data_IF_576724843336
#
_entry.id   IF_576724843336
#
_cell.length_a   1.000
_cell.length_b   1.000
_cell.length_c   1.000
_cell.angle_alpha   90.00
_cell.angle_beta   90.00
_cell.angle_gamma   90.00
#
_symmetry.space_group_name_H-M   'P 1'
#
loop_
_entity.id
_entity.type
_entity.pdbx_description
1 polymer ?
#
# COMPACT_ATOMS: atom_id res chain seq x y z
N UNK A 1 13.39 9.94 -10.39
CA UNK A 1 13.64 8.39 -9.75
C UNK A 1 15.12 7.94 -10.34
N UNK A 2 15.87 8.24 -9.58
CA UNK A 2 17.20 8.26 -8.92
C UNK A 2 17.69 7.07 -8.91
N UNK A 3 16.86 6.31 -7.67
CA UNK A 3 17.10 4.98 -7.00
C UNK A 3 16.37 3.88 -8.20
N UNK A 4 15.53 3.65 -8.75
CA UNK A 4 15.00 2.73 -9.23
C UNK A 4 16.12 2.07 -10.54
N UNK A 5 15.57 0.36 -10.20
CA UNK A 5 16.36 0.14 -11.41
C UNK A 5 15.17 -1.25 -12.31
N UNK A 6 15.83 -1.43 -13.40
CA UNK A 6 15.06 -2.66 -14.10
C UNK A 6 16.11 -3.77 -14.08
N UNK A 7 15.57 -5.85 -13.52
CA UNK A 7 16.04 -6.46 -13.46
C UNK A 7 16.67 -6.60 -11.96
N UNK A 8 17.29 -7.81 -12.23
CA UNK A 8 18.17 -8.55 -10.78
C UNK A 8 19.12 -8.01 -10.58
N UNK A 9 19.82 -7.84 -11.74
CA UNK A 9 21.21 -6.89 -11.15
C UNK A 9 21.43 -5.35 -10.88
N UNK A 10 20.50 -4.82 -10.80
CA UNK A 10 20.10 -3.51 -10.38
C UNK A 10 19.43 -3.54 -8.53
N UNK A 11 18.61 -4.83 -8.07
CA UNK A 11 18.48 -5.06 -6.95
C UNK A 11 19.99 -5.35 -6.20
N UNK A 12 20.69 -6.07 -6.70
CA UNK A 12 21.86 -6.99 -6.36
C UNK A 12 22.82 -5.64 -5.94
N UNK A 13 22.52 -4.87 -7.41
CA UNK A 13 23.93 -4.13 -7.08
C UNK A 13 23.33 -2.54 -5.99
N UNK A 14 22.23 -2.12 -5.78
CA UNK A 14 21.53 -1.67 -4.74
C UNK A 14 22.75 -1.34 -3.19
N UNK A 15 22.79 -0.31 -2.82
CA UNK A 15 23.72 -0.27 -1.46
C UNK A 15 22.85 -0.89 -0.13
N UNK A 16 21.35 -0.36 -0.70
CA UNK A 16 20.43 -1.34 0.59
C UNK A 16 19.38 -1.75 0.19
N UNK A 17 18.86 -2.48 0.09
CA UNK A 17 17.61 -3.31 -0.38
C UNK A 17 17.04 -4.32 0.68
N UNK A 18 15.78 -4.32 1.39
CA UNK A 18 14.91 -5.21 1.75
C UNK A 18 14.97 -6.99 1.89
N UNK A 19 15.61 -7.52 2.31
CA UNK A 19 15.59 -8.87 2.72
C UNK A 19 14.29 -9.56 2.49
N UNK A 20 13.61 -10.09 1.50
CA UNK A 20 11.89 -10.43 0.99
C UNK A 20 11.79 -11.49 2.18
N UNK A 21 10.96 -12.10 3.07
CA UNK A 21 10.17 -12.86 4.04
C UNK A 21 9.15 -14.04 3.17
N UNK A 22 8.71 -15.11 3.37
CA UNK A 22 7.90 -15.76 3.60
C UNK A 22 6.60 -15.24 4.76
N UNK A 23 5.85 -16.08 4.68
CA UNK A 23 5.03 -15.70 5.49
C UNK A 23 5.14 -16.60 6.67
N UNK A 24 5.85 -16.94 6.47
CA UNK A 24 6.32 -17.82 8.48
C UNK A 24 7.27 -17.12 8.21
N UNK A 25 7.66 -15.85 8.14
CA UNK A 25 8.75 -15.14 8.62
C UNK A 25 10.10 -15.23 8.24
N UNK A 26 10.55 -16.77 8.00
CA UNK A 26 12.02 -16.79 7.31
C UNK A 26 12.13 -16.20 5.96
N UNK A 27 13.22 -15.95 5.76
CA UNK A 27 13.79 -15.14 4.51
C UNK A 27 13.45 -16.11 3.52
N UNK A 28 12.87 -15.11 2.51
CA UNK A 28 13.03 -15.81 0.61
C UNK A 28 14.02 -15.72 0.04
N UNK A 29 14.42 -15.90 -1.36
CA UNK A 29 15.38 -16.27 -2.31
C UNK A 29 14.73 -15.18 -3.46
N UNK A 30 15.23 -14.29 -3.68
CA UNK A 30 14.97 -13.23 -4.75
C UNK A 30 15.42 -14.91 -6.23
N UNK A 31 14.48 -14.63 -6.82
CA UNK A 31 14.22 -15.46 -8.26
C UNK A 31 14.71 -14.55 -9.51
N UNK A 32 14.75 -15.19 -10.32
CA UNK A 32 14.81 -14.76 -11.60
C UNK A 32 13.06 -14.62 -12.48
N UNK A 33 12.25 -15.31 -11.45
CA UNK A 33 11.23 -15.45 -12.44
C UNK A 33 10.29 -13.79 -13.12
N UNK A 34 10.23 -12.72 -12.01
CA UNK A 34 9.65 -11.53 -12.32
C UNK A 34 10.51 -11.04 -13.34
N UNK A 35 11.90 -11.01 -13.67
CA UNK A 35 13.15 -10.12 -14.28
C UNK A 35 12.91 -10.62 -15.44
N UNK A 36 12.43 -11.98 -15.64
CA UNK A 36 12.35 -12.53 -17.20
C UNK A 36 10.82 -11.51 -17.96
N UNK A 37 10.25 -11.07 -17.24
CA UNK A 37 9.17 -10.29 -17.53
C UNK A 37 9.32 -8.88 -17.24
N UNK A 38 10.08 -7.74 -17.64
CA UNK A 38 10.50 -6.74 -16.37
C UNK A 38 9.16 -5.90 -16.34
N UNK A 39 8.36 -5.72 -17.30
CA UNK A 39 7.47 -4.71 -17.67
C UNK A 39 6.51 -5.24 -16.81
N UNK A 40 6.10 -6.50 -16.14
CA UNK A 40 4.75 -6.99 -14.93
C UNK A 40 5.53 -7.14 -13.75
N UNK A 41 6.91 -7.08 -13.23
CA UNK A 41 7.39 -7.38 -12.38
C UNK A 41 9.16 -7.34 -11.81
N UNK A 42 9.47 -7.18 -13.14
CA UNK A 42 11.02 -6.73 -12.70
C UNK A 42 11.57 -5.30 -12.24
N UNK A 43 10.85 -3.89 -12.26
CA UNK A 43 11.04 -3.00 -11.45
C UNK A 43 11.56 -2.59 -9.67
N UNK A 44 12.53 -2.45 -9.25
CA UNK A 44 13.16 -2.30 -8.13
C UNK A 44 13.00 -0.31 -8.02
N UNK A 45 12.28 -0.32 -6.62
CA UNK A 45 12.11 0.90 -6.23
C UNK A 45 12.30 0.81 -5.20
N UNK A 46 12.34 2.49 -4.23
CA UNK A 46 12.02 2.82 -3.01
C UNK A 46 10.61 3.59 -2.55
N UNK A 47 10.64 3.97 -1.62
CA UNK A 47 9.57 4.33 -1.17
C UNK A 47 9.38 6.23 -1.57
N UNK A 48 10.11 6.88 -1.59
CA UNK A 48 10.61 7.69 -2.28
C UNK A 48 10.69 8.58 -3.74
N UNK A 49 10.91 7.12 -4.76
CA UNK A 49 10.90 7.42 -6.21
C UNK A 49 9.39 6.43 -6.29
N UNK A 50 8.57 5.65 -5.68
CA UNK A 50 7.62 5.74 -6.13
C UNK A 50 6.70 6.76 -5.62
N UNK A 51 6.73 7.56 -4.83
CA UNK A 51 5.91 8.77 -4.31
C UNK A 51 6.33 10.14 -5.99
N UNK A 52 7.36 9.74 -5.81
CA UNK A 52 7.35 10.87 -7.40
C UNK A 52 6.78 10.68 -8.61
N UNK A 53 6.61 8.97 -8.54
CA UNK A 53 5.95 7.83 -9.59
C UNK A 53 4.44 9.00 -9.46
N UNK A 54 4.40 8.11 -8.23
CA UNK A 54 2.55 8.79 -8.03
C UNK A 54 2.15 10.08 -8.29
N UNK A 55 2.87 11.06 -7.86
CA UNK A 55 2.84 12.87 -7.96
C UNK A 55 2.63 12.92 -9.25
N UNK A 56 3.76 12.24 -10.43
CA UNK A 56 3.49 12.39 -12.13
C UNK A 56 2.09 11.70 -12.46
N UNK A 57 1.77 11.11 -11.92
CA UNK A 57 0.60 10.13 -12.39
C UNK A 57 -0.32 10.95 -11.66
N UNK A 58 -0.21 11.75 -10.45
CA UNK A 58 -1.53 13.06 -10.50
C UNK A 58 -1.01 14.27 -11.26
N UNK A 59 -0.47 14.55 -12.12
CA UNK A 59 -0.16 15.36 -12.64
C UNK A 59 1.26 16.29 -12.58
N UNK A 60 1.88 16.15 -11.44
CA UNK A 60 3.20 17.14 -11.17
C UNK A 60 4.11 17.08 -12.09
N UNK A 61 3.73 16.26 -13.42
CA UNK A 61 5.01 16.34 -14.28
C UNK A 61 4.80 16.34 -15.64
N UNK A 62 3.77 17.13 -15.88
CA UNK A 62 3.26 17.53 -17.51
C UNK A 62 4.50 17.24 -18.78
N UNK A 63 5.42 17.57 -18.68
CA UNK A 63 6.20 17.45 -19.86
C UNK A 63 6.82 16.34 -19.88
N UNK A 64 6.43 15.00 -18.59
CA UNK A 64 7.25 13.48 -19.02
C UNK A 64 5.38 12.80 -19.29
N UNK A 65 4.30 12.93 -18.52
CA UNK A 65 3.37 12.40 -18.63
C UNK A 65 2.44 13.97 -18.97
N UNK A 66 1.61 13.70 -20.04
CA UNK A 66 0.92 14.71 -20.32
C UNK A 66 -0.69 14.34 -19.93
N UNK A 67 -1.89 15.32 -19.71
CA UNK A 67 -3.07 15.60 -18.80
C UNK A 67 -3.86 14.23 -20.06
N UNK A 68 -3.88 14.59 -20.83
CA UNK A 68 -3.94 13.39 -22.23
C UNK A 68 -3.88 12.13 -22.23
N UNK A 69 -2.28 11.87 -21.79
CA UNK A 69 -1.73 10.30 -21.35
C UNK A 69 -2.16 9.80 -20.23
N UNK A 70 -2.27 10.88 -18.85
CA UNK A 70 -3.16 10.17 -17.98
C UNK A 70 -4.89 10.02 -17.83
N UNK A 71 -5.05 10.80 -18.71
CA UNK A 71 -6.69 10.64 -18.49
C UNK A 71 -6.82 8.92 -19.69
N UNK A 72 -5.69 8.75 -20.45
CA UNK A 72 -5.37 7.45 -21.83
C UNK A 72 -5.37 6.20 -20.23
N UNK A 73 -4.58 6.65 -19.55
CA UNK A 73 -3.65 5.28 -18.92
C UNK A 73 -4.96 4.90 -17.59
N UNK A 74 -5.66 5.98 -17.14
CA UNK A 74 -6.47 5.72 -15.81
C UNK A 74 -7.56 5.48 -15.79
N UNK A 75 -8.16 5.89 -17.51
CA UNK A 75 -9.81 5.74 -18.08
C UNK A 75 -9.66 3.88 -17.62
N UNK A 76 -10.90 3.62 -17.08
CA UNK A 76 -11.86 2.14 -16.41
C UNK A 76 -11.97 2.09 -18.35
N UNK A 77 -11.85 0.46 -18.80
CA UNK A 77 -11.96 0.05 -19.67
C UNK A 77 -11.93 -1.64 -19.38
N UNK A 78 -11.80 -2.44 -18.49
CA UNK A 78 -12.52 -3.47 -18.70
C UNK A 78 -12.98 -3.64 -17.01
N UNK A 79 -14.45 -3.79 -17.00
CA UNK A 79 -14.93 -4.24 -15.21
C UNK A 79 -14.17 -5.50 -14.80
N UNK A 80 -13.36 -5.38 -13.84
CA UNK A 80 -12.69 -6.32 -12.60
C UNK A 80 -13.50 -6.18 -11.40
N UNK A 81 -15.09 -7.21 -11.59
CA UNK A 81 -15.84 -7.54 -10.33
C UNK A 81 -14.59 -8.43 -9.59
N UNK A 82 -14.80 -8.08 -8.41
CA UNK A 82 -14.30 -9.04 -7.00
C UNK A 82 -14.28 -10.51 -7.38
N UNK A 83 -13.63 -11.11 -7.25
CA UNK A 83 -13.52 -12.60 -7.05
C UNK A 83 -13.49 -13.42 -5.91
N UNK A 84 -14.86 -14.08 -5.41
CA UNK A 84 -14.92 -14.90 -4.41
C UNK A 84 -15.82 -14.36 -3.29
N UNK A 85 -15.13 -14.65 -2.39
CA UNK A 85 -15.33 -14.19 -0.78
C UNK A 85 -15.17 -12.71 -0.53
N UNK A 86 -16.10 -11.59 -0.51
CA UNK A 86 -15.21 -10.22 -0.38
C UNK A 86 -15.21 -10.18 0.82
N UNK A 87 -13.93 -9.17 1.40
CA UNK A 87 -13.45 -9.04 2.88
C UNK A 87 -14.10 -7.39 2.64
N UNK A 88 -14.08 -7.16 4.05
CA UNK A 88 -15.23 -5.31 3.82
C UNK A 88 -14.14 -4.62 3.00
N UNK A 89 -12.82 -4.67 2.84
CA UNK A 89 -12.03 -3.72 1.71
C UNK A 89 -12.94 -3.86 0.59
N UNK A 90 -12.68 -5.06 0.14
CA UNK A 90 -13.40 -5.39 -1.21
C UNK A 90 -15.12 -5.05 -1.31
N UNK A 91 -15.99 -4.91 -0.41
CA UNK A 91 -17.25 -4.41 -0.20
C UNK A 91 -16.94 -2.82 -0.59
N UNK A 92 -15.98 -2.45 0.22
CA UNK A 92 -15.55 -1.17 0.52
C UNK A 92 -15.31 -0.21 -1.43
N UNK A 93 -15.23 -1.09 -1.62
CA UNK A 93 -14.43 -0.40 -3.23
C UNK A 93 -15.54 -0.87 -4.45
N UNK A 94 -16.36 0.12 -5.20
CA UNK A 94 -17.24 -0.24 -6.16
C UNK A 94 -16.44 -0.06 -7.48
N UNK A 95 -16.74 -0.07 -8.75
CA UNK A 95 -16.67 -0.02 -9.97
C UNK A 95 -16.01 -0.35 -10.10
N UNK A 96 -14.96 -1.73 -9.78
CA UNK A 96 -13.52 -1.98 -9.98
C UNK A 96 -13.18 -2.27 -11.34
N UNK A 97 -12.47 -1.27 -12.13
CA UNK A 97 -12.12 -1.96 -13.66
C UNK A 97 -10.77 -1.84 -13.86
N UNK A 98 -10.51 -1.61 -14.36
CA UNK A 98 -8.86 -2.00 -15.36
C UNK A 98 -8.43 -0.82 -16.46
N UNK A 99 -7.96 -0.30 -16.29
CA UNK A 99 -6.85 0.79 -17.35
C UNK A 99 -5.73 0.25 -17.96
N UNK A 100 -4.75 1.01 -18.40
CA UNK A 100 -3.72 0.89 -19.23
C UNK A 100 -2.79 0.77 -18.07
N UNK A 101 -2.59 -0.63 -17.21
CA UNK A 101 -1.38 -0.65 -16.11
C UNK A 101 -2.02 -0.22 -14.81
N UNK A 102 -3.51 0.03 -14.82
CA UNK A 102 -4.08 0.68 -13.76
C UNK A 102 -5.53 0.54 -12.97
N UNK A 103 -5.49 -0.31 -12.36
CA UNK A 103 -6.91 -0.43 -11.56
C UNK A 103 -7.38 1.13 -11.23
N UNK A 104 -8.83 1.39 -11.48
CA UNK A 104 -10.19 2.23 -10.92
C UNK A 104 -10.66 1.25 -9.88
N UNK A 105 -10.97 2.61 -9.10
CA UNK A 105 -12.22 2.08 -7.80
C UNK A 105 -12.85 3.26 -7.64
N UNK A 106 -14.04 3.07 -7.03
CA UNK A 106 -14.82 4.07 -6.58
C UNK A 106 -14.85 3.80 -4.39
N UNK A 107 -14.51 5.03 -4.50
CA UNK A 107 -14.50 4.53 -2.80
C UNK A 107 -15.59 5.98 -2.29
N UNK A 108 -15.93 5.92 -0.93
CA UNK A 108 -16.62 6.98 -0.67
C UNK A 108 -17.24 8.57 -1.36
N UNK A 109 -17.87 7.78 -2.44
CA UNK A 109 -18.22 8.91 -3.84
C UNK A 109 -16.89 9.57 -4.42
N UNK A 110 -15.68 8.88 -4.14
CA UNK A 110 -14.26 9.67 -4.72
C UNK A 110 -13.73 8.70 -5.80
N UNK A 111 -13.23 8.58 -6.60
CA UNK A 111 -12.44 8.10 -7.85
C UNK A 111 -11.16 7.79 -7.31
N UNK A 112 -10.89 6.70 -7.85
CA UNK A 112 -9.33 6.34 -6.90
C UNK A 112 -8.47 5.48 -8.00
N UNK A 113 -7.33 5.60 -8.20
CA UNK A 113 -6.56 5.00 -9.23
C UNK A 113 -5.24 4.67 -8.52
N UNK A 114 -5.00 3.31 -8.67
CA UNK A 114 -3.93 2.17 -7.86
C UNK A 114 -3.50 1.10 -8.30
N UNK A 115 -2.32 0.01 -8.23
CA UNK A 115 -2.19 -0.82 -8.46
C UNK A 115 -1.66 -1.88 -7.44
N UNK A 116 -1.36 -2.60 -7.15
CA UNK A 116 -0.94 -3.56 -5.92
C UNK A 116 -0.14 -4.68 -7.01
N UNK A 117 1.18 -5.06 -6.34
CA UNK A 117 2.02 -6.17 -6.47
C UNK A 117 2.66 -6.86 -5.35
N UNK A 118 2.93 -8.09 -5.78
CA UNK A 118 3.70 -9.43 -4.80
C UNK A 118 4.45 -10.02 -5.54
N UNK A 119 5.27 -10.29 -5.36
CA UNK A 119 6.81 -11.10 -5.96
C UNK A 119 7.46 -11.22 -5.44
N UNK A 120 7.73 -12.71 -4.88
CA UNK A 120 8.93 -13.39 -4.00
C UNK A 120 9.53 -12.43 -3.02
N UNK A 121 8.14 -13.02 -2.11
CA UNK A 121 7.99 -12.39 -0.53
C UNK A 121 8.20 -10.99 -0.28
N UNK A 122 7.88 -10.13 -1.41
CA UNK A 122 7.85 -8.70 -1.52
C UNK A 122 6.23 -8.49 -2.01
N UNK A 123 6.06 -7.20 -1.01
CA UNK A 123 4.59 -6.53 -1.89
C UNK A 123 4.47 -5.17 -2.09
N UNK A 124 3.51 -4.43 -2.48
CA UNK A 124 3.80 -3.28 -2.73
C UNK A 124 2.27 -2.95 -3.02
N UNK A 125 2.18 -1.27 -3.29
CA UNK A 125 0.66 -0.59 -3.65
C UNK A 125 0.88 0.80 -3.59
N UNK A 126 0.38 1.21 -4.49
CA UNK A 126 0.36 2.70 -4.95
C UNK A 126 -1.60 2.95 -5.31
N UNK A 127 -1.94 3.55 -4.28
CA UNK A 127 -3.51 4.30 -4.59
C UNK A 127 -3.70 5.79 -4.32
N UNK A 128 -4.11 6.41 -4.77
CA UNK A 128 -4.32 8.06 -4.90
C UNK A 128 -5.44 8.46 -5.62
N UNK A 129 -5.83 9.50 -5.08
CA UNK A 129 -7.05 10.54 -5.56
C UNK A 129 -7.06 11.58 -6.75
N UNK A 130 -6.88 11.26 -7.69
CA UNK A 130 -6.27 12.83 -8.90
C UNK A 130 -6.84 13.63 -7.93
N UNK A 131 -8.52 13.92 -8.24
CA UNK A 131 -8.97 15.33 -8.20
C UNK A 131 -8.36 15.53 -6.54
N UNK A 132 -8.33 15.07 -5.64
CA UNK A 132 -7.31 15.84 -3.97
C UNK A 132 -5.76 15.71 -4.53
N UNK A 133 -5.36 15.42 -5.38
CA UNK A 133 -3.94 15.17 -5.28
C UNK A 133 -3.14 14.54 -3.98
N UNK A 134 -3.83 13.54 -3.81
CA UNK A 134 -3.33 12.76 -2.95
C UNK A 134 -3.28 11.27 -2.38
N UNK A 135 -2.58 10.98 -1.98
CA UNK A 135 -2.36 9.02 -2.35
C UNK A 135 -1.79 8.47 -0.87
N UNK A 136 -1.59 7.03 -1.11
CA UNK A 136 -0.20 6.28 0.21
C UNK A 136 -0.09 5.63 -1.43
N UNK A 137 1.86 5.56 -0.87
CA UNK A 137 2.68 4.42 -0.98
C UNK A 137 3.09 3.29 -0.16
N UNK A 138 2.68 2.06 -0.41
CA UNK A 138 3.21 0.95 1.00
C UNK A 138 4.27 0.23 0.18
N UNK A 139 4.92 -0.34 0.56
CA UNK A 139 5.85 -0.84 0.34
C UNK A 139 6.56 -1.93 1.83
N UNK A 140 6.44 -3.53 1.66
CA UNK A 140 6.56 -4.08 2.76
C UNK A 140 7.58 -5.44 1.75
N UNK A 141 8.38 -6.05 2.70
CA UNK A 141 8.86 -7.45 2.42
C UNK A 141 8.63 -8.27 3.16
N UNK A 142 7.48 -9.31 2.77
CA UNK A 142 6.49 -10.27 3.17
C UNK A 142 5.87 -10.48 2.30
N UNK A 143 5.56 -11.99 2.17
CA UNK A 143 4.38 -12.68 1.73
C UNK A 143 2.97 -12.22 2.40
N UNK A 144 3.31 -12.17 3.50
CA UNK A 144 1.73 -11.73 4.47
C UNK A 144 1.75 -10.21 5.10
N UNK A 145 0.69 -9.66 4.50
CA UNK A 145 0.13 -8.17 4.89
C UNK A 145 -0.86 -7.87 5.16
N UNK A 146 -1.50 -7.52 6.46
CA UNK A 146 -2.81 -6.99 6.82
C UNK A 146 -2.35 -5.52 6.50
N UNK A 147 -1.10 -5.17 6.19
CA UNK A 147 -0.86 -3.38 6.12
C UNK A 147 -1.03 -2.64 4.87
N UNK A 148 -1.43 -4.07 3.60
CA UNK A 148 -2.48 -3.40 2.75
C UNK A 148 -3.54 -2.61 3.05
N UNK A 149 -4.04 -3.23 4.41
CA UNK A 149 -5.80 -2.82 4.72
C UNK A 149 -5.68 -1.45 4.76
N UNK A 150 -4.65 -0.43 5.52
CA UNK A 150 -4.11 0.51 6.28
C UNK A 150 -4.27 1.51 4.68
N UNK A 151 -4.80 1.30 3.81
CA UNK A 151 -4.86 1.93 2.75
C UNK A 151 -6.03 2.86 2.50
N UNK A 152 -7.42 1.85 2.98
CA UNK A 152 -8.54 2.42 3.14
C UNK A 152 -8.86 3.53 4.39
N UNK A 153 -7.62 3.11 5.84
CA UNK A 153 -7.71 4.12 6.52
C UNK A 153 -7.03 5.29 6.15
N UNK A 154 -6.48 5.48 5.17
CA UNK A 154 -5.50 6.63 5.07
C UNK A 154 -6.79 7.18 4.23
N UNK A 155 -7.69 6.78 3.32
CA UNK A 155 -8.84 7.56 2.56
C UNK A 155 -10.07 8.02 3.60
N UNK A 156 -10.05 7.14 4.50
CA UNK A 156 -11.06 7.65 5.68
C UNK A 156 -10.82 9.14 6.54
N UNK A 157 -9.36 8.61 6.97
CA UNK A 157 -8.90 10.24 7.21
C UNK A 157 -8.71 11.50 6.37
N UNK A 158 -8.75 10.99 4.97
CA UNK A 158 -8.46 11.81 3.98
C UNK A 158 -9.28 12.85 3.84
N UNK A 159 -10.93 11.80 3.66
CA UNK A 159 -12.29 12.02 3.44
C UNK A 159 -12.92 12.73 4.62
N UNK A 160 -12.55 12.62 5.88
CA UNK A 160 -13.24 12.65 7.50
C UNK A 160 -14.39 11.44 7.53
N UNK A 161 -14.14 10.41 7.16
CA UNK A 161 -15.03 9.49 7.44
C UNK A 161 -15.24 8.67 8.73
N UNK A 162 -16.03 7.90 9.28
CA UNK A 162 -15.58 7.75 10.51
C UNK A 162 -14.81 6.42 10.52
N UNK A 163 -14.22 6.16 11.68
CA UNK A 163 -13.10 5.33 11.70
C UNK A 163 -13.24 3.76 11.36
N UNK A 164 -12.70 3.05 10.42
CA UNK A 164 -13.34 1.73 10.04
C UNK A 164 -12.03 0.83 10.36
N UNK A 165 -12.48 -0.22 11.49
CA UNK A 165 -10.97 -1.64 11.65
C UNK A 165 -10.80 -2.10 10.04
N UNK A 166 -10.07 -1.60 9.32
CA UNK A 166 -9.43 -2.04 8.34
C UNK A 166 -8.65 -3.49 8.21
N UNK A 167 -8.13 -3.26 9.29
CA UNK A 167 -6.65 -4.36 10.21
C UNK A 167 -7.38 -5.64 10.52
N UNK A 168 -9.12 -6.08 11.35
CA UNK A 168 -9.31 -6.67 11.55
C UNK A 168 -8.44 -7.53 12.64
N UNK A 169 -7.92 -6.43 13.64
CA UNK A 169 -6.79 -7.01 14.11
C UNK A 169 -7.38 -7.65 15.96
N UNK A 170 -6.62 -9.04 16.61
CA UNK A 170 -7.43 -8.88 17.61
C UNK A 170 -7.41 -7.81 18.78
N UNK A 171 -8.53 -8.04 19.61
CA UNK A 171 -8.40 -7.11 20.65
C UNK A 171 -7.09 -7.13 21.63
N UNK A 172 -6.18 -6.04 21.57
CA UNK A 172 -4.89 -6.08 22.63
C UNK A 172 -5.36 -6.37 24.33
N UNK A 173 -5.36 -7.22 24.68
CA UNK A 173 -5.47 -7.07 26.11
C UNK A 173 -5.13 -5.82 26.88
N UNK A 174 -5.64 -5.31 27.23
CA UNK A 174 -5.65 -4.04 28.33
C UNK A 174 -4.72 -4.36 29.19
N UNK A 175 -3.33 -3.77 29.23
CA UNK A 175 -2.47 -3.54 30.02
C UNK A 175 -2.52 -2.90 31.46
N UNK A 176 -3.54 -3.22 31.86
CA UNK A 176 -3.80 -2.70 33.39
C UNK A 176 -2.50 -2.14 33.65
N UNK A 177 -2.26 -1.38 34.01
CA UNK A 177 -1.13 -0.80 34.50
C UNK A 177 -0.75 -1.12 36.14
N UNK A 178 -0.41 -2.00 36.91
CA UNK A 178 -0.44 -2.26 37.72
C UNK A 178 0.48 -1.63 39.12
N UNK A 179 0.48 -0.05 38.14
CA UNK A 179 1.21 1.00 39.14
C UNK A 179 1.25 2.02 39.63
N UNK A 180 -0.38 1.76 40.49
CA UNK A 180 -0.93 2.72 41.76
C UNK A 180 -1.87 1.87 42.62
N UNK A 181 -0.99 1.49 43.08
CA UNK A 181 -1.47 1.64 44.51
C UNK A 181 -0.37 1.44 45.25
N UNK A 182 -0.55 3.10 45.31
CA UNK A 182 0.39 3.85 46.54
C UNK A 182 -0.56 3.47 47.46
N UNK A 183 0.11 2.60 49.18
CA UNK A 183 -0.38 2.55 50.33
C UNK A 183 -0.11 3.79 50.77
N UNK A 184 -1.10 4.53 51.44
CA UNK A 184 -0.54 5.54 52.01
C UNK A 184 -0.35 5.27 53.13
N UNK A 185 1.07 6.14 53.88
CA UNK A 185 1.13 5.31 55.06
C UNK A 185 0.26 5.80 56.19
N UNK A 186 0.49 4.69 57.02
CA UNK A 186 -0.69 5.22 58.12
C UNK A 186 0.20 6.43 59.06
N UNK A 187 -1.04 6.87 60.01
CA UNK A 187 -0.93 7.84 61.02
C UNK A 187 -0.78 7.40 62.13
N UNK A 188 0.55 7.61 63.26
CA UNK A 188 1.05 6.85 64.29
C UNK A 188 -0.22 7.82 65.22
N UNK A 189 -0.87 6.33 65.78
CA UNK A 189 -1.88 6.66 66.78
C UNK A 189 -1.23 7.60 68.34
N UNK A 190 -1.82 9.13 68.29
CA UNK A 190 -1.11 9.44 69.97
C UNK A 190 -2.27 8.79 71.04
#
# INVERSE_FOLDING_TARGET
>A
MAGASIGRAGLQGARSWAQPHHRNKSPATVTDIYYRVPAAGGVNSSIRDLVRWMRAQMGDAPAVLSPETLDTMHRSRVPTPPRGRRGAMDRALSDAAYGLGWRTYTYAGHALVGHRGSVDGYGSLILFDPAKKSGIVMLWNSNYSKAARLQLEFFDLLYGLPPTDWLELPAQPVLVNAANTETKPGEPAG
#
